data_IF_123781385803
#
_entry.id   IF_123781385803
#
_cell.length_a   1.000
_cell.length_b   1.000
_cell.length_c   1.000
_cell.angle_alpha   90.00
_cell.angle_beta   90.00
_cell.angle_gamma   90.00
#
_symmetry.space_group_name_H-M   'P 1'
#
loop_
_entity.id
_entity.type
_entity.pdbx_description
1 polymer ?
#
# COMPACT_ATOMS: atom_id res chain seq x y z
N UNK A 1 7.83 9.06 2.74
CA UNK A 1 6.39 8.55 3.56
C UNK A 1 5.70 7.41 3.51
N UNK A 2 5.07 7.13 4.86
CA UNK A 2 4.20 5.82 5.18
C UNK A 2 2.99 6.69 4.74
N UNK A 3 1.52 5.19 4.38
CA UNK A 3 0.64 6.34 4.25
C UNK A 3 0.09 4.62 5.05
N UNK A 4 -0.62 5.39 6.52
CA UNK A 4 -1.80 4.14 6.94
C UNK A 4 -2.77 4.55 7.26
N UNK A 5 -3.37 4.22 6.23
CA UNK A 5 -4.94 5.11 6.07
C UNK A 5 -5.97 3.73 6.85
N UNK A 6 -6.63 4.29 7.85
CA UNK A 6 -7.60 3.36 8.41
C UNK A 6 -8.88 3.85 8.23
N UNK A 7 -8.98 4.93 7.16
CA UNK A 7 -11.07 6.00 7.47
C UNK A 7 -10.48 5.66 5.16
N UNK A 8 -11.63 5.31 4.94
CA UNK A 8 -11.72 5.36 3.23
C UNK A 8 -12.31 7.11 2.99
N UNK A 9 -12.35 7.78 3.93
CA UNK A 9 -12.95 9.43 3.90
C UNK A 9 -11.55 9.62 2.73
N UNK A 10 -11.43 10.34 1.84
CA UNK A 10 -10.96 11.17 1.06
C UNK A 10 -9.75 10.33 0.03
N UNK A 11 -9.77 8.94 -0.18
CA UNK A 11 -8.93 8.05 -0.58
C UNK A 11 -8.55 8.40 -2.19
N UNK A 12 -9.57 8.91 -2.73
CA UNK A 12 -9.73 9.75 -4.01
C UNK A 12 -8.34 10.93 -4.01
N UNK A 13 -8.05 11.44 -2.98
CA UNK A 13 -7.24 12.53 -3.03
C UNK A 13 -5.77 12.04 -2.80
N UNK A 14 -5.36 10.83 -2.25
CA UNK A 14 -4.33 10.55 -2.01
C UNK A 14 -3.02 9.87 -3.26
N UNK A 15 -3.72 9.87 -4.55
CA UNK A 15 -3.49 9.29 -5.65
C UNK A 15 -2.33 10.89 -6.11
N UNK A 16 -3.43 12.03 -5.96
CA UNK A 16 -2.61 13.00 -5.86
C UNK A 16 -1.69 13.59 -5.43
N UNK A 17 -1.75 13.56 -4.02
CA UNK A 17 -0.51 13.63 -2.85
C UNK A 17 0.86 13.21 -2.77
N UNK A 18 0.60 11.38 -3.72
CA UNK A 18 1.67 10.52 -4.07
C UNK A 18 2.06 11.09 -5.06
N UNK A 19 1.53 11.46 -6.32
CA UNK A 19 2.16 11.93 -7.11
C UNK A 19 3.19 13.44 -7.64
N UNK A 20 2.24 14.18 -6.34
CA UNK A 20 3.12 15.87 -5.81
C UNK A 20 4.12 15.21 -5.31
N UNK A 21 4.22 14.61 -4.22
CA UNK A 21 5.63 14.04 -3.48
C UNK A 21 6.32 13.51 -4.50
N UNK A 22 6.25 12.38 -5.29
CA UNK A 22 7.43 11.58 -6.20
C UNK A 22 7.94 12.73 -7.34
N UNK A 23 7.06 13.47 -7.53
CA UNK A 23 7.42 15.01 -8.40
C UNK A 23 8.50 15.94 -7.96
N UNK A 24 8.39 16.05 -6.61
CA UNK A 24 9.47 16.57 -5.28
C UNK A 24 10.51 15.92 -5.41
N UNK A 25 10.61 14.03 -5.49
CA UNK A 25 11.64 13.60 -5.21
C UNK A 25 12.71 13.82 -6.22
N UNK A 26 11.90 14.05 -7.63
CA UNK A 26 12.53 14.17 -8.93
C UNK A 26 13.07 15.30 -8.62
N UNK A 27 12.78 16.24 -8.26
CA UNK A 27 13.99 17.42 -8.06
C UNK A 27 14.90 17.23 -7.09
N UNK A 28 15.45 16.41 -6.81
CA UNK A 28 16.41 15.77 -5.60
C UNK A 28 17.26 14.64 -5.97
N UNK A 29 18.19 14.59 -6.72
CA UNK A 29 18.26 13.27 -7.21
C UNK A 29 19.77 13.02 -6.33
N UNK A 30 19.96 13.42 -6.09
CA UNK A 30 20.99 12.77 -4.68
C UNK A 30 20.64 12.43 -3.82
N UNK A 31 18.98 11.95 -3.66
CA UNK A 31 18.89 11.18 -2.62
C UNK A 31 17.33 10.57 -2.68
N UNK A 32 17.30 9.18 -2.40
CA UNK A 32 16.56 8.27 -2.42
C UNK A 32 15.25 8.25 -1.52
N UNK A 33 14.10 8.48 -1.96
CA UNK A 33 12.57 8.94 -0.98
C UNK A 33 11.77 7.81 -1.39
N UNK A 34 11.34 7.46 -0.35
CA UNK A 34 10.27 6.43 -0.68
C UNK A 34 8.67 6.45 -0.15
N UNK A 35 7.86 6.22 -0.77
CA UNK A 35 6.49 5.94 -0.39
C UNK A 35 6.04 4.69 0.06
N UNK A 36 5.67 4.09 1.27
CA UNK A 36 5.13 3.22 1.48
C UNK A 36 3.70 3.05 2.43
N UNK A 37 3.26 1.99 2.30
CA UNK A 37 1.52 1.92 2.83
C UNK A 37 1.68 1.12 3.44
N UNK A 38 0.46 0.80 4.57
CA UNK A 38 0.20 -0.17 5.11
C UNK A 38 -0.70 -0.48 5.92
N UNK A 39 -2.10 -0.85 3.68
CA UNK A 39 -3.22 -1.00 4.17
C UNK A 39 -3.57 -2.67 4.93
N UNK A 40 -4.48 -2.75 5.52
CA UNK A 40 -5.31 -3.92 6.28
C UNK A 40 -5.26 -5.65 5.20
N UNK A 41 -4.90 -6.49 5.74
CA UNK A 41 -4.96 -8.15 5.21
C UNK A 41 -6.28 -7.57 4.16
N UNK A 42 -7.25 -7.55 4.23
CA UNK A 42 -8.68 -8.07 3.22
C UNK A 42 -8.71 -7.39 2.03
N UNK A 43 -9.09 -8.28 1.20
CA UNK A 43 -9.30 -7.82 -0.25
C UNK A 43 -10.50 -8.05 -0.76
N UNK A 44 -11.26 -6.55 -1.58
CA UNK A 44 -10.50 -5.38 -1.29
C UNK A 44 -10.40 -4.96 -0.42
N UNK A 45 -9.11 -4.21 -0.09
CA UNK A 45 -8.86 -3.69 1.13
C UNK A 45 -9.33 -2.38 1.32
N UNK A 46 -10.29 -2.11 2.38
CA UNK A 46 -11.11 -1.26 2.95
C UNK A 46 -11.06 0.35 2.89
N UNK A 47 -9.50 0.70 3.09
CA UNK A 47 -9.44 1.91 3.23
C UNK A 47 -8.03 2.62 2.08
N UNK A 48 -7.56 1.72 1.98
CA UNK A 48 -6.10 1.57 1.04
C UNK A 48 -6.42 1.23 -0.58
N UNK A 49 -6.83 0.33 -0.65
CA UNK A 49 -7.31 -0.68 -2.30
C UNK A 49 -6.98 0.73 -3.36
N UNK A 50 -8.11 1.83 -3.10
CA UNK A 50 -7.67 2.79 -4.19
C UNK A 50 -6.80 3.57 -4.39
N UNK A 51 -6.11 3.52 -3.12
CA UNK A 51 -4.65 4.82 -3.48
C UNK A 51 -3.74 3.84 -4.08
N UNK A 52 -3.56 2.38 -3.59
CA UNK A 52 -2.65 1.30 -3.98
C UNK A 52 -2.87 0.64 -5.01
N UNK A 53 -4.04 1.11 -5.81
CA UNK A 53 -4.11 0.68 -7.47
C UNK A 53 -4.02 1.72 -7.87
N UNK A 54 -3.83 3.53 -7.37
CA UNK A 54 -3.59 4.10 -8.83
C UNK A 54 -2.74 5.13 -8.55
N UNK A 55 -1.91 4.84 -7.49
CA UNK A 55 -0.24 5.06 -6.73
C UNK A 55 0.33 4.45 -7.36
N UNK A 56 1.80 4.77 -6.95
CA UNK A 56 3.01 4.32 -7.07
C UNK A 56 3.85 3.96 -5.56
N UNK A 57 3.48 2.97 -4.96
CA UNK A 57 4.45 2.42 -3.83
C UNK A 57 5.46 1.70 -4.14
N UNK A 58 6.60 2.31 -2.97
CA UNK A 58 7.83 1.27 -3.29
C UNK A 58 7.67 0.03 -2.19
N UNK A 59 6.91 0.31 -0.40
CA UNK A 59 6.77 -0.82 -0.65
C UNK A 59 5.57 -1.10 0.43
N UNK A 60 4.70 -2.07 0.66
CA UNK A 60 3.40 -2.42 1.37
C UNK A 60 3.48 -3.53 2.16
N UNK A 61 3.41 -3.09 3.63
CA UNK A 61 3.22 -3.49 4.73
C UNK A 61 1.77 -3.97 5.53
N UNK A 62 1.84 -4.87 4.56
CA UNK A 62 -0.33 -5.65 4.42
C UNK A 62 -0.10 -5.73 6.30
N UNK A 63 -1.05 -5.52 7.16
CA UNK A 63 -1.21 -5.82 8.13
C UNK A 63 -2.10 -7.42 8.45
N UNK A 64 -0.99 -8.03 8.19
CA UNK A 64 -1.57 -9.68 8.72
C UNK A 64 -2.22 -10.02 10.29
N UNK A 65 -3.03 -8.60 10.80
CA UNK A 65 -3.26 -9.14 12.27
C UNK A 65 -4.86 -8.31 12.16
N UNK A 66 -5.52 -8.27 13.31
CA UNK A 66 -6.62 -8.21 13.43
C UNK A 66 -8.11 -7.80 12.51
N UNK A 67 -7.67 -8.71 11.45
CA UNK A 67 -8.18 -9.35 10.58
C UNK A 67 -8.43 -10.97 10.46
N UNK A 68 -10.01 -11.45 10.92
CA UNK A 68 -10.23 -12.90 10.71
C UNK A 68 -10.32 -13.13 9.50
N UNK A 69 -9.30 -14.37 8.86
CA UNK A 69 -9.56 -15.03 7.85
C UNK A 69 -8.53 -14.59 6.95
N UNK A 70 -7.63 -13.38 6.97
CA UNK A 70 -6.67 -13.19 6.49
C UNK A 70 -5.07 -12.97 7.83
N UNK A 71 -5.59 -12.56 8.78
CA UNK A 71 -4.67 -12.91 10.18
C UNK A 71 -3.68 -14.21 9.88
N UNK A 72 -2.16 -13.87 10.35
CA UNK A 72 -1.34 -15.06 10.57
C UNK A 72 -1.91 -16.29 11.76
N UNK A 73 -2.41 -15.82 12.44
CA UNK A 73 -3.22 -17.09 12.95
C UNK A 73 -3.86 -17.96 12.20
N UNK A 74 -4.23 -17.70 11.13
CA UNK A 74 -4.46 -18.54 10.06
C UNK A 74 -4.14 -18.30 8.80
N UNK A 75 -4.58 -18.82 7.55
CA UNK A 75 -4.13 -18.85 6.13
C UNK A 75 -3.78 -17.44 5.64
N UNK A 76 -2.95 -16.52 5.89
CA UNK A 76 -2.60 -15.63 5.02
C UNK A 76 -3.06 -15.53 3.34
N UNK A 77 -3.90 -14.25 3.01
CA UNK A 77 -4.14 -13.98 1.53
C UNK A 77 -2.77 -13.61 0.75
N UNK A 78 -1.09 -13.70 1.43
CA UNK A 78 -0.65 -13.20 0.33
C UNK A 78 -0.49 -13.40 -1.46
N UNK A 79 -1.04 -14.32 -1.81
CA UNK A 79 -1.18 -14.42 -3.01
C UNK A 79 -1.85 -13.55 -3.55
N UNK A 80 -3.01 -13.30 -3.25
CA UNK A 80 -4.18 -12.44 -3.08
C UNK A 80 -3.61 -11.05 -3.56
N UNK A 81 -2.79 -10.69 -2.53
CA UNK A 81 -2.53 -9.43 -2.63
C UNK A 81 -1.19 -9.14 -3.57
N UNK A 82 -0.18 -9.97 -3.71
CA UNK A 82 0.76 -10.00 -4.56
C UNK A 82 -0.54 -10.10 -6.33
N UNK A 83 -1.28 -10.36 -6.62
CA UNK A 83 -2.24 -10.25 -7.91
C UNK A 83 -3.13 -8.63 -7.68
N UNK A 84 -3.57 -8.74 -6.80
CA UNK A 84 -4.02 -7.16 -6.60
C UNK A 84 -3.08 -6.00 -7.19
N UNK A 85 -1.96 -6.23 -6.59
CA UNK A 85 -1.06 -4.52 -7.62
C UNK A 85 -0.54 -5.56 -8.24
N UNK A 86 -0.21 -5.76 -9.46
CA UNK A 86 0.81 -6.89 -10.29
C UNK A 86 0.16 -5.71 -11.67
N UNK A 87 -1.12 -5.41 -11.30
CA UNK A 87 -1.60 -4.60 -13.29
C UNK A 87 -1.86 -3.26 -12.60
N UNK A 88 -0.97 -2.77 -11.46
CA UNK A 88 -1.44 -1.41 -11.04
C UNK A 88 0.13 -0.63 -11.05
N UNK A 89 0.44 0.73 -11.29
CA UNK A 89 1.32 1.53 -10.42
C UNK A 89 2.19 0.77 -9.65
N UNK A 90 1.89 0.20 -8.50
CA UNK A 90 2.12 -0.62 -7.71
C UNK A 90 3.04 -1.86 -7.94
N UNK A 91 2.97 -2.56 -9.01
CA UNK A 91 3.34 -4.01 -9.51
C UNK A 91 4.80 -4.35 -9.12
N UNK A 92 5.79 -3.04 -9.18
CA UNK A 92 7.23 -3.44 -8.40
C UNK A 92 7.19 -3.20 -6.82
N UNK A 93 6.40 -3.07 -6.11
CA UNK A 93 5.63 -2.61 -4.78
C UNK A 93 6.26 -3.95 -4.08
N UNK A 94 7.91 -4.15 -2.72
CA UNK A 94 7.73 -5.28 -2.27
C UNK A 94 6.66 -4.74 -1.26
N UNK A 95 6.04 -6.50 -0.98
CA UNK A 95 5.39 -6.73 -0.20
C UNK A 95 5.85 -7.52 0.99
N UNK A 96 5.09 -6.85 2.37
CA UNK A 96 5.98 -7.27 3.46
C UNK A 96 5.08 -8.06 4.32
N UNK A 97 5.15 -9.10 4.89
CA UNK A 97 4.40 -9.49 6.28
C UNK A 97 4.28 -8.60 6.97
N UNK A 98 3.38 -7.69 7.94
CA UNK A 98 2.87 -6.68 8.65
C UNK A 98 2.47 -7.95 9.94
N UNK A 99 2.77 -8.03 11.21
CA UNK A 99 2.31 -8.41 12.59
C UNK A 99 2.66 -7.98 13.47
N UNK A 100 2.12 -7.84 14.85
CA UNK A 100 2.03 -7.38 16.00
C UNK A 100 3.59 -7.98 16.38
#
# INVERSE_FOLDING_TARGET
WDFDIESNAGNNFYPFMIAKLRSNFASDPDNRYLITGAPQCPIPEPNMNEIITRAQFDYLWVQFYNNPGCSVDGTINFADWKKNVAGTPSADAKIFIGVP
#
